data_IF_728158078762
#
_entry.id   IF_728158078762
#
_cell.length_a   1.000
_cell.length_b   1.000
_cell.length_c   1.000
_cell.angle_alpha   90.00
_cell.angle_beta   90.00
_cell.angle_gamma   90.00
#
_symmetry.space_group_name_H-M   'P 1'
#
loop_
_entity.id
_entity.type
_entity.pdbx_description
1 polymer ?
#
# COMPACT_ATOMS: atom_id res chain seq x y z
N UNK A 1 11.14 5.55 42.30
CA UNK A 1 10.58 5.12 40.58
C UNK A 1 10.17 3.40 40.53
N UNK A 2 9.14 3.00 40.40
CA UNK A 2 9.21 1.87 39.70
C UNK A 2 9.78 1.91 37.93
N UNK A 3 11.20 0.91 38.33
CA UNK A 3 11.99 0.67 37.37
C UNK A 3 11.20 -0.42 36.08
N UNK A 4 10.24 -1.22 36.39
CA UNK A 4 9.77 -1.84 35.50
C UNK A 4 7.97 -1.66 35.56
N UNK A 5 7.76 -1.27 33.76
CA UNK A 5 6.49 -0.87 33.66
C UNK A 5 5.75 -2.76 33.08
N UNK A 6 4.50 -2.60 33.13
CA UNK A 6 3.44 -3.50 33.08
C UNK A 6 3.62 -4.42 31.69
N UNK A 7 4.51 -5.27 31.29
CA UNK A 7 4.50 -5.68 29.83
C UNK A 7 3.04 -6.79 29.40
N UNK A 8 2.09 -6.56 29.92
CA UNK A 8 0.59 -7.25 29.59
C UNK A 8 0.27 -6.60 28.61
N UNK A 9 0.77 -5.77 27.38
CA UNK A 9 0.17 -4.34 26.38
C UNK A 9 1.14 -5.13 25.46
N UNK A 10 1.92 -6.01 25.89
CA UNK A 10 3.21 -6.08 24.35
C UNK A 10 2.68 -7.39 23.63
N UNK A 11 2.74 -6.56 22.04
CA UNK A 11 1.71 -7.22 20.83
C UNK A 11 0.35 -7.77 20.57
N UNK A 12 -0.69 -6.77 22.19
CA UNK A 12 -1.97 -6.64 21.80
C UNK A 12 -2.84 -6.79 20.78
N UNK A 13 -2.23 -5.26 19.84
CA UNK A 13 -2.77 -4.84 18.56
C UNK A 13 -2.77 -6.22 17.56
N UNK A 14 -1.28 -7.14 17.31
CA UNK A 14 -0.93 -7.29 16.45
C UNK A 14 -1.47 -8.86 16.57
N UNK A 15 -1.92 -9.41 17.67
CA UNK A 15 -2.57 -10.92 18.43
C UNK A 15 -3.97 -10.32 18.04
N UNK A 16 -4.83 -9.42 18.60
CA UNK A 16 -5.97 -9.06 18.14
C UNK A 16 -6.50 -8.71 16.50
N UNK A 17 -5.39 -8.81 15.57
CA UNK A 17 -5.26 -8.55 14.06
C UNK A 17 -5.58 -9.81 13.46
N UNK A 18 -6.26 -10.33 12.65
CA UNK A 18 -6.81 -11.51 12.12
C UNK A 18 -6.07 -11.46 11.01
N UNK A 19 -5.10 -12.96 10.30
CA UNK A 19 -4.23 -13.06 9.47
C UNK A 19 -4.59 -13.03 8.29
N UNK A 20 -4.60 -11.81 7.44
CA UNK A 20 -5.11 -12.13 6.09
C UNK A 20 -4.01 -12.55 5.34
N UNK A 21 -4.25 -13.38 4.23
CA UNK A 21 -3.68 -13.96 3.39
C UNK A 21 -3.43 -12.74 1.87
N UNK A 22 -2.32 -13.01 1.59
CA UNK A 22 -1.86 -11.74 0.26
C UNK A 22 -2.70 -12.44 -0.82
N UNK A 23 -3.10 -11.37 -1.56
CA UNK A 23 -3.83 -12.08 -3.03
C UNK A 23 -2.16 -12.46 -3.83
N UNK A 24 -2.92 -12.99 -4.96
CA UNK A 24 -1.67 -13.12 -5.71
C UNK A 24 -1.35 -12.34 -7.12
N UNK A 25 -0.31 -11.98 -7.44
CA UNK A 25 0.59 -10.90 -8.00
C UNK A 25 1.23 -11.64 -9.60
N UNK A 26 0.72 -11.27 -10.31
CA UNK A 26 1.90 -11.61 -11.54
C UNK A 26 2.49 -10.12 -11.65
N UNK A 27 4.05 -10.60 -11.83
CA UNK A 27 4.94 -9.57 -12.39
C UNK A 27 4.67 -9.53 -14.01
N UNK A 28 4.72 -8.21 -14.44
CA UNK A 28 4.76 -7.95 -15.83
C UNK A 28 6.32 -7.10 -16.05
N UNK A 29 6.75 -8.09 -17.42
CA UNK A 29 7.97 -6.79 -17.75
C UNK A 29 8.28 -5.44 -17.60
N UNK A 30 9.19 -5.33 -17.41
CA UNK A 30 9.69 -4.01 -17.45
C UNK A 30 9.59 -2.64 -18.53
N UNK A 31 9.23 -3.08 -19.96
CA UNK A 31 8.88 -2.57 -20.93
C UNK A 31 7.28 -2.63 -20.95
N UNK A 32 6.56 -3.54 -20.69
CA UNK A 32 5.22 -3.02 -20.41
C UNK A 32 4.72 -2.32 -19.26
N UNK A 33 5.32 -2.29 -18.33
CA UNK A 33 5.13 -1.08 -17.28
C UNK A 33 5.47 -0.53 -18.05
N UNK A 34 6.40 0.09 -18.33
CA UNK A 34 6.53 1.61 -18.71
C UNK A 34 6.02 2.14 -19.71
N UNK A 35 5.33 1.51 -20.77
CA UNK A 35 4.71 2.02 -21.75
C UNK A 35 3.37 2.13 -20.91
N UNK A 36 2.61 1.30 -20.45
CA UNK A 36 1.56 1.55 -19.24
C UNK A 36 1.88 2.74 -18.30
N UNK A 37 2.61 3.00 -17.98
CA UNK A 37 3.51 4.33 -16.94
C UNK A 37 2.83 5.15 -18.13
N UNK A 38 3.62 5.15 -19.11
CA UNK A 38 3.49 6.82 -19.98
C UNK A 38 2.41 7.29 -20.43
N UNK A 39 1.32 6.12 -21.09
CA UNK A 39 0.05 6.19 -21.54
C UNK A 39 -0.52 6.63 -20.28
N UNK A 40 -0.28 6.09 -18.99
CA UNK A 40 -1.32 7.11 -17.85
C UNK A 40 -1.13 8.46 -17.30
N UNK A 41 0.29 8.74 -17.37
CA UNK A 41 0.62 10.00 -16.99
C UNK A 41 0.50 11.08 -18.00
N UNK A 42 0.70 10.53 -19.83
CA UNK A 42 0.75 11.62 -20.27
C UNK A 42 -0.75 11.97 -21.44
N UNK A 43 -1.01 11.00 -21.27
CA UNK A 43 -2.52 10.40 -22.44
C UNK A 43 -3.66 11.05 -21.46
N UNK A 44 -3.63 10.26 -20.56
CA UNK A 44 -4.51 9.74 -19.82
C UNK A 44 -4.91 11.26 -18.17
N UNK A 45 -3.72 11.83 -18.11
CA UNK A 45 -3.03 12.94 -16.69
C UNK A 45 -3.39 12.22 -15.55
N UNK A 46 -3.36 10.90 -15.64
CA UNK A 46 -3.33 9.89 -14.43
C UNK A 46 -2.05 9.60 -13.74
N UNK A 47 -1.96 9.65 -12.27
CA UNK A 47 -0.90 9.13 -12.12
C UNK A 47 -1.31 7.71 -11.69
N UNK A 48 0.49 6.93 -12.37
CA UNK A 48 0.54 5.38 -11.78
C UNK A 48 0.69 4.70 -10.78
N UNK A 49 -0.17 3.58 -10.49
CA UNK A 49 0.11 3.03 -9.29
C UNK A 49 -1.26 3.43 -8.29
N UNK A 50 -0.99 2.58 -6.62
CA UNK A 50 -2.33 2.81 -6.08
C UNK A 50 -3.07 4.11 -5.99
N UNK A 51 -4.26 4.08 -6.48
CA UNK A 51 -5.16 5.55 -6.27
C UNK A 51 -5.22 5.44 -4.84
N UNK A 52 -4.19 6.39 -3.91
CA UNK A 52 -4.86 6.69 -2.36
C UNK A 52 -5.85 7.69 -2.61
N UNK A 53 -6.69 7.44 -1.26
CA UNK A 53 -7.71 8.59 -0.93
C UNK A 53 -7.23 9.42 -1.10
N UNK A 54 -7.98 10.32 -1.48
CA UNK A 54 -7.39 12.28 -1.49
C UNK A 54 -6.82 12.70 -2.56
N UNK A 55 -6.04 11.58 -3.41
CA UNK A 55 -5.54 12.42 -4.68
C UNK A 55 -7.20 12.34 -5.66
N UNK A 56 -8.45 13.55 -5.55
CA UNK A 56 -9.04 13.70 -5.81
C UNK A 56 -8.68 14.38 -7.58
N UNK A 57 -8.45 14.57 -8.79
CA UNK A 57 -8.67 14.90 -9.53
C UNK A 57 -8.95 16.48 -9.47
N UNK A 58 -7.41 17.14 -9.31
CA UNK A 58 -7.57 18.28 -9.99
C UNK A 58 -7.76 18.52 -11.30
N UNK A 59 -8.86 19.29 -11.81
CA UNK A 59 -9.41 19.38 -12.97
C UNK A 59 -8.47 19.87 -13.73
#
# INVERSE_FOLDING_TARGET
MPTHGSLTKAGKVRGQTPKVQARERHGVIASSTNRQNFRKRFLIKRVPGQNKPGQRRKR
#
